data_IF_068663081724
#
_entry.id   IF_068663081724
#
_cell.length_a   1.000
_cell.length_b   1.000
_cell.length_c   1.000
_cell.angle_alpha   90.00
_cell.angle_beta   90.00
_cell.angle_gamma   90.00
#
_symmetry.space_group_name_H-M   'P 1'
#
loop_
_entity.id
_entity.type
_entity.pdbx_description
1 polymer ?
#
# COMPACT_ATOMS: atom_id res chain seq x y z
N UNK A 1 3.94 -23.86 5.65
CA UNK A 1 3.32 -22.79 5.17
C UNK A 1 2.11 -22.80 4.56
N UNK A 2 0.69 -22.85 4.55
CA UNK A 2 -0.19 -22.48 3.55
C UNK A 2 -0.33 -21.92 2.45
N UNK A 3 -0.57 -22.48 1.31
CA UNK A 3 -0.90 -21.44 0.14
C UNK A 3 -1.03 -19.64 0.57
N UNK A 4 -2.92 -20.23 1.42
CA UNK A 4 -3.37 -18.76 1.70
C UNK A 4 -2.07 -18.00 2.19
N UNK A 5 -2.01 -18.91 3.39
CA UNK A 5 -0.54 -17.94 3.94
C UNK A 5 0.35 -17.26 3.18
N UNK A 6 0.87 -17.87 2.24
CA UNK A 6 1.92 -17.09 1.58
C UNK A 6 1.36 -15.87 0.63
N UNK A 7 0.28 -16.25 0.17
CA UNK A 7 -0.53 -14.85 -0.52
C UNK A 7 -0.81 -13.84 0.44
N UNK A 8 -0.80 -13.96 1.72
CA UNK A 8 -1.76 -12.62 2.65
C UNK A 8 -0.24 -12.02 2.80
N UNK A 9 0.83 -13.24 2.88
CA UNK A 9 2.42 -12.48 3.25
C UNK A 9 2.77 -11.56 2.07
N UNK A 10 2.39 -11.86 1.03
CA UNK A 10 2.77 -11.39 -0.32
C UNK A 10 2.39 -9.93 -0.29
N UNK A 11 0.50 -10.06 -0.04
CA UNK A 11 0.11 -9.03 0.35
C UNK A 11 0.53 -7.84 1.15
N UNK A 12 0.63 -8.51 2.30
CA UNK A 12 0.80 -7.66 3.24
C UNK A 12 2.50 -6.70 2.93
N UNK A 13 3.30 -7.78 2.17
CA UNK A 13 4.40 -7.35 1.78
C UNK A 13 4.06 -6.03 0.58
N UNK A 14 3.96 -6.16 0.19
CA UNK A 14 3.17 -5.29 -1.13
C UNK A 14 3.21 -3.86 -1.09
N UNK A 15 2.20 -3.98 0.20
CA UNK A 15 1.31 -3.04 1.02
C UNK A 15 2.51 -2.32 1.59
N UNK A 16 3.61 -2.73 2.32
CA UNK A 16 4.12 -2.35 3.58
C UNK A 16 5.31 -1.65 2.37
N UNK A 17 5.82 -2.23 0.61
CA UNK A 17 6.98 -2.08 0.31
C UNK A 17 6.41 -0.54 -1.01
N UNK A 18 5.19 -0.64 -1.49
CA UNK A 18 4.68 0.73 -2.09
C UNK A 18 4.50 1.82 -1.21
N UNK A 19 4.56 1.57 0.48
CA UNK A 19 4.48 2.88 1.03
C UNK A 19 5.98 3.21 1.39
N UNK A 20 6.96 2.34 1.88
CA UNK A 20 7.98 2.60 2.58
C UNK A 20 8.94 2.63 1.04
N UNK A 21 8.84 2.01 0.32
CA UNK A 21 10.13 2.04 -0.94
C UNK A 21 11.40 1.50 -0.85
N UNK A 22 11.94 0.59 0.36
CA UNK A 22 12.66 -0.45 0.88
C UNK A 22 12.60 -1.80 1.07
N UNK A 23 13.09 -2.48 0.83
CA UNK A 23 13.03 -4.18 0.45
C UNK A 23 12.98 -4.73 1.61
N UNK A 24 14.24 -4.35 2.55
CA UNK A 24 14.83 -5.00 3.98
C UNK A 24 13.34 -4.39 4.73
N UNK A 25 13.34 -3.38 5.13
CA UNK A 25 12.27 -2.96 6.07
C UNK A 25 10.81 -2.99 5.27
N UNK A 26 10.43 -3.44 4.89
CA UNK A 26 9.28 -3.76 4.42
C UNK A 26 9.18 -5.21 4.74
N UNK A 27 9.99 -6.28 4.66
CA UNK A 27 10.03 -7.27 4.79
C UNK A 27 9.76 -7.62 6.55
N UNK A 28 10.93 -6.36 7.28
CA UNK A 28 10.91 -6.47 8.74
C UNK A 28 9.19 -6.12 9.29
N UNK A 29 8.94 -5.12 8.67
CA UNK A 29 7.35 -4.79 8.76
C UNK A 29 5.99 -5.38 8.60
N UNK A 30 6.93 -6.18 7.73
CA UNK A 30 5.60 -7.42 6.98
C UNK A 30 5.54 -8.56 8.22
N UNK A 31 7.22 -9.39 9.09
CA UNK A 31 6.91 -10.28 9.18
C UNK A 31 6.68 -9.87 11.26
N UNK A 32 6.81 -8.61 11.72
CA UNK A 32 6.31 -7.99 12.52
C UNK A 32 4.66 -7.95 12.57
N UNK A 33 4.31 -7.89 11.31
CA UNK A 33 3.30 -7.55 11.51
C UNK A 33 2.42 -9.05 11.71
N UNK A 34 2.87 -10.05 11.11
CA UNK A 34 2.28 -11.25 11.16
C UNK A 34 2.35 -11.69 12.62
N UNK A 35 3.74 -11.28 13.75
CA UNK A 35 4.36 -11.50 14.98
C UNK A 35 2.81 -10.93 15.90
N UNK A 36 2.83 -9.76 15.27
CA UNK A 36 1.42 -9.17 16.39
C UNK A 36 0.37 -9.75 16.19
N UNK A 37 -0.12 -10.08 14.80
CA UNK A 37 -1.13 -10.96 14.34
C UNK A 37 -1.42 -12.31 15.22
N UNK A 38 -0.51 -12.85 15.54
CA UNK A 38 -0.42 -13.83 16.12
C UNK A 38 -0.84 -13.51 17.88
N UNK A 39 -0.08 -12.69 18.45
CA UNK A 39 -0.36 -12.18 19.60
C UNK A 39 -1.29 -11.28 20.01
N UNK A 40 -2.36 -11.28 18.62
CA UNK A 40 -3.59 -10.49 18.98
C UNK A 40 -4.36 -11.05 19.91
N UNK A 41 -5.04 -10.61 20.88
CA UNK A 41 -6.13 -11.13 21.66
C UNK A 41 -7.55 -11.71 21.08
N UNK A 42 -7.92 -10.97 19.56
CA UNK A 42 -8.79 -11.30 19.21
C UNK A 42 -8.22 -12.02 17.47
N UNK A 43 -7.27 -12.47 17.99
CA UNK A 43 -7.00 -13.97 16.70
C UNK A 43 -7.39 -15.38 17.12
N UNK A 44 -7.88 -15.92 16.25
CA UNK A 44 -8.78 -16.83 16.21
C UNK A 44 -8.43 -18.08 15.78
N UNK A 45 -7.15 -18.10 14.65
CA UNK A 45 -6.86 -19.14 14.31
C UNK A 45 -6.76 -18.72 13.19
N UNK A 46 -7.49 -18.05 12.61
CA UNK A 46 -7.64 -17.83 11.15
C UNK A 46 -6.55 -16.34 11.01
N UNK A 47 -6.78 -16.07 9.66
CA UNK A 47 -5.60 -15.09 9.19
C UNK A 47 -6.98 -14.17 8.70
N UNK A 48 -6.98 -13.08 9.22
CA UNK A 48 -7.45 -11.98 9.19
C UNK A 48 -6.84 -11.00 8.44
N UNK A 49 -7.28 -10.80 6.84
CA UNK A 49 -6.36 -9.55 6.10
C UNK A 49 -6.91 -8.58 6.33
N UNK A 50 -7.73 -8.04 7.04
CA UNK A 50 -8.28 -6.48 7.50
C UNK A 50 -7.54 -6.65 8.90
N UNK A 51 -7.19 -7.34 9.69
CA UNK A 51 -6.53 -7.43 10.88
C UNK A 51 -4.81 -7.17 10.53
N UNK A 52 -4.63 -7.79 9.64
CA UNK A 52 -3.12 -8.24 8.89
C UNK A 52 -2.84 -6.32 8.57
N UNK A 53 -3.63 -5.74 7.61
CA UNK A 53 -3.92 -4.86 7.07
C UNK A 53 -3.82 -3.49 7.79
N UNK A 54 -4.70 -3.27 8.67
CA UNK A 54 -4.57 -2.50 10.16
C UNK A 54 -3.05 -2.45 10.72
N UNK A 55 -2.63 -3.32 11.59
CA UNK A 55 -1.15 -3.78 11.89
C UNK A 55 -0.19 -2.90 10.98
N UNK A 56 -0.12 -3.85 9.58
CA UNK A 56 0.50 -3.14 8.93
C UNK A 56 0.68 -1.77 8.67
N UNK A 57 -0.34 -1.52 8.60
CA UNK A 57 -0.43 0.48 8.37
C UNK A 57 -0.37 1.21 9.51
N UNK A 58 -0.56 0.55 10.48
CA UNK A 58 0.37 1.21 11.88
C UNK A 58 1.46 1.24 12.13
N UNK A 59 2.30 0.23 11.76
CA UNK A 59 3.60 0.49 11.94
C UNK A 59 4.06 1.18 10.39
N UNK A 60 3.69 0.85 9.79
CA UNK A 60 3.94 1.81 8.41
C UNK A 60 4.00 3.42 9.26
N UNK A 61 2.82 4.19 9.62
CA UNK A 61 2.83 4.81 9.80
C UNK A 61 3.67 5.46 11.36
N UNK A 62 3.79 4.69 11.99
CA UNK A 62 4.75 4.77 13.13
C UNK A 62 6.23 5.42 12.47
N UNK A 63 6.86 4.31 11.54
CA UNK A 63 7.92 4.47 11.04
C UNK A 63 8.05 5.64 10.32
N UNK A 64 7.52 5.88 9.61
CA UNK A 64 7.27 7.64 9.02
C UNK A 64 7.56 8.44 10.07
N UNK A 65 6.66 8.20 10.79
CA UNK A 65 6.39 9.35 12.33
C UNK A 65 7.74 9.56 12.80
N UNK A 66 8.59 8.98 13.21
CA UNK A 66 10.26 8.35 13.55
C UNK A 66 11.21 9.26 13.04
N UNK A 67 10.72 9.43 11.70
CA UNK A 67 11.45 9.91 10.37
C UNK A 67 11.28 11.21 9.92
N UNK A 68 9.96 11.88 10.34
CA UNK A 68 9.33 12.67 9.51
C UNK A 68 10.59 14.06 10.38
N UNK A 69 11.08 14.55 11.03
CA UNK A 69 11.92 14.89 11.69
C UNK A 69 13.29 15.33 10.75
N UNK A 70 13.58 14.01 10.24
CA UNK A 70 14.66 13.75 9.17
C UNK A 70 15.00 14.30 7.97
N UNK A 71 15.25 14.65 7.15
CA UNK A 71 15.48 14.79 5.84
C UNK A 71 15.09 13.79 5.00
N UNK A 72 13.68 13.80 4.62
CA UNK A 72 13.74 12.68 3.79
C UNK A 72 14.78 12.33 2.49
N UNK A 73 15.33 11.31 2.23
CA UNK A 73 16.11 11.30 0.98
C UNK A 73 15.74 11.37 0.24
N UNK A 74 16.13 12.68 -1.17
CA UNK A 74 16.23 13.04 -1.52
C UNK A 74 15.77 12.06 -2.76
N UNK A 75 16.72 11.13 -2.42
CA UNK A 75 17.10 9.90 -3.78
C UNK A 75 16.07 9.09 -3.72
N UNK A 76 15.33 9.34 -4.88
CA UNK A 76 14.28 8.23 -5.13
C UNK A 76 15.23 7.06 -5.03
N UNK A 77 14.80 5.31 -4.66
CA UNK A 77 15.40 4.21 -4.30
C UNK A 77 15.76 4.15 -6.18
N UNK A 78 16.84 2.98 -5.94
CA UNK A 78 17.57 2.72 -7.29
C UNK A 78 16.57 1.81 -7.69
N UNK A 79 15.89 2.16 -8.72
CA UNK A 79 15.22 1.35 -9.24
C UNK A 79 15.52 0.73 -10.56
N UNK A 80 16.63 0.53 -10.36
CA UNK A 80 17.85 -0.21 -10.95
C UNK A 80 17.22 -1.17 -12.32
N UNK A 81 16.16 -1.64 -12.50
CA UNK A 81 16.11 -3.07 -12.99
C UNK A 81 16.07 -3.09 -14.16
N UNK A 82 15.09 -2.68 -15.16
CA UNK A 82 14.70 -2.19 -16.37
C UNK A 82 14.44 -0.80 -16.90
N UNK A 83 14.95 -0.19 -17.86
CA UNK A 83 15.14 1.06 -18.31
C UNK A 83 13.58 1.39 -19.05
N UNK A 84 12.75 0.61 -19.51
CA UNK A 84 11.46 0.64 -20.13
C UNK A 84 10.62 0.52 -19.28
N UNK A 85 10.71 -0.51 -18.04
CA UNK A 85 9.52 -0.65 -17.33
C UNK A 85 10.27 1.33 -15.71
N UNK A 86 11.34 1.18 -15.75
CA UNK A 86 11.38 2.64 -15.34
C UNK A 86 10.49 3.64 -15.89
N UNK A 87 10.57 3.80 -17.07
CA UNK A 87 9.79 5.25 -17.06
C UNK A 87 8.29 4.91 -17.06
N UNK A 88 7.63 4.16 -17.54
CA UNK A 88 6.39 4.21 -16.74
C UNK A 88 5.79 3.85 -15.44
N UNK A 89 7.36 3.07 -14.64
CA UNK A 89 6.78 3.21 -12.94
C UNK A 89 7.21 4.38 -12.38
N UNK A 90 8.22 5.10 -13.03
CA UNK A 90 8.19 6.85 -12.76
C UNK A 90 6.96 7.57 -12.88
N UNK A 91 6.71 7.73 -14.12
CA UNK A 91 5.16 8.44 -14.47
C UNK A 91 3.97 7.99 -13.54
N UNK A 92 4.04 6.20 -13.08
CA UNK A 92 2.63 5.58 -12.01
C UNK A 92 3.28 6.19 -11.06
N UNK A 93 4.10 6.25 -10.24
CA UNK A 93 5.00 6.58 -9.11
C UNK A 93 4.55 7.87 -9.04
N UNK A 94 5.31 8.99 -9.98
CA UNK A 94 4.34 10.78 -10.00
C UNK A 94 2.99 10.65 -9.60
N UNK A 95 2.16 10.02 -10.02
CA UNK A 95 1.03 9.99 -10.44
C UNK A 95 0.33 9.79 -8.87
N UNK A 96 0.69 8.74 -8.31
CA UNK A 96 0.56 7.92 -6.93
C UNK A 96 0.59 8.97 -6.16
N UNK A 97 1.83 9.97 -5.83
CA UNK A 97 2.72 10.98 -5.04
C UNK A 97 1.83 11.47 -4.96
N UNK A 98 0.61 12.22 -6.37
CA UNK A 98 0.12 13.28 -6.08
C UNK A 98 -1.03 13.53 -5.43
N UNK A 99 -1.56 12.34 -5.01
CA UNK A 99 -2.94 11.59 -4.50
C UNK A 99 -2.54 11.52 -2.98
N UNK A 100 -3.48 11.97 -2.24
CA UNK A 100 -3.68 11.73 -0.98
C UNK A 100 -2.91 10.48 -0.22
N UNK A 101 -2.82 10.29 0.95
CA UNK A 101 -2.38 9.13 1.43
C UNK A 101 -3.56 7.56 1.53
N UNK A 102 -4.44 8.38 2.10
CA UNK A 102 -5.78 7.71 2.00
C UNK A 102 -5.89 7.06 0.44
N UNK A 103 -6.10 7.72 -0.43
CA UNK A 103 -6.51 8.06 -2.12
C UNK A 103 -5.35 6.92 -2.28
N UNK A 104 -4.17 6.75 -2.02
CA UNK A 104 -2.95 6.21 -2.50
C UNK A 104 -3.18 4.97 -2.67
N UNK A 105 -3.51 4.40 -0.85
CA UNK A 105 -3.61 3.46 -0.34
C UNK A 105 -4.98 2.51 -0.14
N UNK A 106 -6.15 3.26 -1.20
CA UNK A 106 -7.01 2.53 -1.22
C UNK A 106 -6.65 1.58 -2.71
N UNK A 107 -6.01 2.91 -3.42
CA UNK A 107 -6.05 2.88 -4.67
C UNK A 107 -4.74 1.11 -4.56
N UNK A 108 -3.91 1.10 -3.93
CA UNK A 108 -3.18 -0.07 -3.65
C UNK A 108 -4.14 -1.43 -3.37
N UNK A 109 -4.86 -0.97 -2.29
CA UNK A 109 -5.43 -2.13 -2.06
C UNK A 109 -6.12 -2.68 -3.06
N UNK A 110 -7.25 -2.19 -3.99
CA UNK A 110 -7.87 -2.78 -4.54
C UNK A 110 -7.20 -2.97 -5.98
N UNK A 111 -5.84 -2.63 -6.45
CA UNK A 111 -6.12 -2.63 -7.73
C UNK A 111 -4.66 -3.19 -8.20
N UNK A 112 -3.76 -3.31 -7.21
CA UNK A 112 -2.33 -3.74 -6.62
C UNK A 112 -2.81 -5.01 -5.98
N UNK A 113 -3.62 -5.13 -4.79
CA UNK A 113 -3.77 -5.98 -3.92
C UNK A 113 -5.24 -7.10 -4.26
N UNK A 114 -6.20 -6.79 -5.12
CA UNK A 114 -7.33 -7.19 -5.69
C UNK A 114 -8.11 -7.52 -4.30
N UNK A 115 -8.07 -6.26 -3.03
CA UNK A 115 -8.78 -6.68 -2.21
C UNK A 115 -10.55 -6.07 -2.39
N UNK A 116 -11.49 -7.05 -1.61
CA UNK A 116 -12.56 -6.79 -1.79
C UNK A 116 -13.04 -5.22 -1.83
N UNK A 117 -14.18 -4.55 -1.98
CA UNK A 117 -15.01 -2.94 -1.18
C UNK A 117 -14.92 -2.84 -0.20
N UNK A 118 -15.70 -3.93 0.34
CA UNK A 118 -15.95 -4.47 1.96
C UNK A 118 -15.01 -4.27 2.94
N UNK A 119 -13.46 -5.03 2.33
CA UNK A 119 -12.38 -5.21 3.10
C UNK A 119 -11.90 -3.79 3.25
N UNK A 120 -11.87 -3.06 2.13
CA UNK A 120 -11.23 -1.13 1.82
C UNK A 120 -12.16 -0.84 3.14
N UNK A 121 -13.36 -0.86 2.63
CA UNK A 121 -14.68 0.07 3.54
C UNK A 121 -13.98 -0.42 5.39
N UNK A 122 -13.87 -1.85 5.72
CA UNK A 122 -13.55 -2.21 6.91
C UNK A 122 -12.02 -1.07 7.13
N UNK A 123 -11.38 -1.46 6.60
CA UNK A 123 -9.88 -0.92 6.58
C UNK A 123 -10.09 0.67 6.99
N UNK A 124 -10.47 1.48 6.59
CA UNK A 124 -10.96 3.19 6.03
C UNK A 124 -11.69 3.28 7.05
N UNK A 125 -12.47 2.58 7.68
CA UNK A 125 -13.58 3.32 8.45
C UNK A 125 -14.80 4.27 7.24
N UNK A 126 -14.59 4.19 6.01
CA UNK A 126 -15.48 4.36 4.77
C UNK A 126 -16.65 3.67 4.35
N UNK A 127 -18.11 3.95 3.96
CA UNK A 127 -18.68 2.89 3.68
C UNK A 127 -18.41 2.23 2.13
N UNK A 128 -19.16 1.56 1.75
CA UNK A 128 -18.55 0.82 0.88
C UNK A 128 -18.91 1.60 -0.57
N UNK A 129 -20.23 2.36 -0.45
CA UNK A 129 -20.69 3.58 -1.24
C UNK A 129 -19.70 4.42 -1.15
N UNK A 130 -19.08 4.92 -0.27
CA UNK A 130 -18.07 5.85 -0.57
C UNK A 130 -16.87 5.33 -0.73
N UNK A 131 -16.47 4.58 -0.47
CA UNK A 131 -15.03 3.37 -1.03
C UNK A 131 -15.62 3.54 -2.30
N UNK A 132 -16.05 2.88 -3.30
CA UNK A 132 -16.98 3.00 -4.56
C UNK A 132 -16.28 4.73 -5.37
N UNK A 133 -17.67 5.43 -4.98
CA UNK A 133 -17.52 6.64 -5.34
C UNK A 133 -15.76 6.98 -5.77
N UNK A 134 -15.22 7.47 -4.36
CA UNK A 134 -14.03 7.89 -4.07
C UNK A 134 -12.99 6.77 -4.92
N UNK A 135 -13.14 5.84 -5.10
CA UNK A 135 -12.60 4.82 -6.32
C UNK A 135 -12.09 5.47 -7.59
N UNK A 136 -13.41 5.77 -7.68
CA UNK A 136 -13.71 6.31 -9.36
C UNK A 136 -13.02 7.52 -9.37
N UNK A 137 -12.90 8.66 -8.50
CA UNK A 137 -12.68 10.13 -8.90
C UNK A 137 -11.49 9.84 -8.86
N UNK A 138 -10.77 8.92 -7.68
CA UNK A 138 -9.19 8.50 -7.93
C UNK A 138 -8.75 8.21 -9.02
N UNK A 139 -9.46 7.17 -9.64
CA UNK A 139 -8.92 6.51 -11.19
C UNK A 139 -9.14 7.72 -12.73
N UNK A 140 -9.76 8.37 -12.13
CA UNK A 140 -10.14 9.73 -12.98
C UNK A 140 -8.87 10.78 -12.98
N UNK A 141 -8.70 10.60 -11.52
CA UNK A 141 -7.71 11.81 -11.55
C UNK A 141 -5.71 11.57 -12.22
N UNK A 142 -6.09 9.77 -11.22
CA UNK A 142 -4.74 8.82 -12.31
C UNK A 142 -4.74 9.23 -13.24
N UNK A 143 -6.18 9.03 -14.05
CA UNK A 143 -5.75 8.59 -15.59
C UNK A 143 -5.51 10.35 -16.44
N UNK A 144 -6.09 11.59 -15.45
CA UNK A 144 -5.81 13.02 -16.21
C UNK A 144 -4.18 13.01 -16.40
N UNK A 145 -3.61 12.30 -14.87
CA UNK A 145 -2.08 12.72 -14.62
C UNK A 145 -1.67 12.03 -15.70
N UNK A 146 -1.46 10.97 -16.03
CA UNK A 146 -1.02 10.41 -16.96
C UNK A 146 -0.98 10.51 -18.53
N UNK A 147 -2.01 10.94 -18.40
CA UNK A 147 -2.08 11.62 -20.07
C UNK A 147 -1.67 12.81 -20.49
N UNK A 148 -1.56 13.72 -19.34
CA UNK A 148 -1.04 14.78 -19.03
C UNK A 148 0.71 14.48 -19.76
N UNK A 149 1.37 13.54 -19.16
CA UNK A 149 2.50 13.01 -19.34
C UNK A 149 2.60 12.30 -20.89
N UNK A 150 1.77 11.84 -21.17
CA UNK A 150 1.64 11.46 -22.68
C UNK A 150 1.34 12.45 -24.15
N UNK A 151 0.83 13.56 -23.41
CA UNK A 151 0.54 14.68 -24.67
C UNK A 151 1.90 15.42 -24.83
N UNK A 152 2.32 15.90 -23.46
CA UNK A 152 3.64 16.55 -23.52
C UNK A 152 4.64 15.20 -24.16
#
# INVERSE_FOLDING_TARGET
MSVDMKEKYIRVYRYCYLRIKDRSLAEDLTQETFLRLLEHPQYCGEQDIRLLYTIAGNLCRDHFRQQAPEELPEEVPDLSSDGERLIDDISLHDALNSLSQQDRDMVLLRYVNGEPIGVISEITGMSRFAVSRRLKKVLGMLRKELEKEVVT
#
